data_IF_144463609268
#
_entry.id   IF_144463609268
#
_cell.length_a   1.000
_cell.length_b   1.000
_cell.length_c   1.000
_cell.angle_alpha   90.00
_cell.angle_beta   90.00
_cell.angle_gamma   90.00
#
_symmetry.space_group_name_H-M   'P 1'
#
loop_
_entity.id
_entity.type
_entity.pdbx_description
1 polymer ?
#
# COMPACT_ATOMS: atom_id res chain seq x y z
N UNK A 1 6.48 0.37 0.89
CA UNK A 1 4.92 0.42 0.80
C UNK A 1 4.66 -0.21 1.98
N UNK A 2 3.36 0.89 2.38
CA UNK A 2 2.18 0.18 3.63
C UNK A 2 1.17 -0.15 2.93
N UNK A 3 0.55 -1.37 3.34
CA UNK A 3 -0.84 -1.85 2.50
C UNK A 3 -1.43 -2.72 3.46
N UNK A 4 -2.81 -3.12 3.42
CA UNK A 4 -3.45 -4.03 4.69
C UNK A 4 -3.24 -5.61 3.60
N UNK A 5 -3.89 -6.62 4.80
CA UNK A 5 -3.81 -7.81 4.11
C UNK A 5 -5.27 -7.99 3.79
N UNK A 6 -6.69 -6.95 4.43
CA UNK A 6 -8.04 -7.38 3.52
C UNK A 6 -8.44 -6.19 3.87
N UNK A 7 -9.78 -6.07 3.55
CA UNK A 7 -10.73 -5.10 3.78
C UNK A 7 -11.38 -5.03 4.81
N UNK A 8 -11.12 -5.69 5.53
CA UNK A 8 -11.67 -5.91 7.52
C UNK A 8 -13.15 -5.83 7.49
N UNK A 9 -13.92 -6.41 6.34
CA UNK A 9 -15.14 -5.89 6.37
C UNK A 9 -16.31 -4.71 6.57
N UNK A 10 -15.49 -4.00 6.13
CA UNK A 10 -15.81 -2.34 5.87
C UNK A 10 -16.16 -2.02 4.62
N UNK A 11 -17.50 -1.18 4.81
CA UNK A 11 -17.95 -1.23 3.05
C UNK A 11 -16.84 -0.28 2.16
N UNK A 12 -16.73 -0.23 1.12
CA UNK A 12 -16.57 0.25 0.05
C UNK A 12 -17.47 0.43 -0.99
N UNK A 13 -18.14 1.61 -1.59
CA UNK A 13 -18.58 1.95 -2.81
C UNK A 13 -18.62 1.38 -4.41
N UNK A 14 -17.37 0.80 -4.81
CA UNK A 14 -16.71 0.60 -6.10
C UNK A 14 -16.72 -1.08 -5.73
N UNK A 15 -17.77 -1.71 -6.57
CA UNK A 15 -17.70 -2.90 -7.03
C UNK A 15 -16.44 -3.73 -7.54
N UNK A 16 -16.19 -4.98 -6.27
CA UNK A 16 -15.05 -5.52 -7.30
C UNK A 16 -14.98 -5.68 -8.55
N UNK A 17 -13.24 -5.35 -9.55
CA UNK A 17 -13.43 -5.96 -10.96
C UNK A 17 -13.16 -7.19 -10.73
N UNK A 18 -13.94 -8.08 -11.55
CA UNK A 18 -14.00 -9.57 -12.24
C UNK A 18 -12.96 -9.69 -13.18
N UNK A 19 -11.71 -10.15 -12.62
CA UNK A 19 -10.36 -10.14 -13.53
C UNK A 19 -10.24 -11.58 -13.83
N UNK A 20 -10.91 -12.88 -13.30
CA UNK A 20 -10.58 -14.30 -13.22
C UNK A 20 -11.66 -14.72 -12.47
N UNK A 21 -11.64 -16.07 -11.83
CA UNK A 21 -12.47 -17.35 -11.41
C UNK A 21 -12.82 -16.88 -9.71
N UNK A 22 -11.83 -15.92 -9.39
CA UNK A 22 -11.76 -15.36 -8.37
C UNK A 22 -11.95 -14.08 -8.24
N UNK A 23 -11.60 -13.35 -9.05
CA UNK A 23 -12.06 -11.93 -9.12
C UNK A 23 -10.78 -11.39 -8.54
N UNK A 24 -10.92 -9.91 -8.32
CA UNK A 24 -10.41 -8.98 -7.12
C UNK A 24 -11.45 -9.06 -6.10
N UNK A 25 -11.13 -8.21 -4.75
CA UNK A 25 -11.72 -8.29 -3.76
C UNK A 25 -11.73 -6.70 -3.57
N UNK A 26 -12.77 -6.29 -2.83
CA UNK A 26 -13.03 -4.94 -1.78
C UNK A 26 -12.12 -4.16 -1.94
N UNK A 27 -11.56 -3.17 -2.18
CA UNK A 27 -10.80 -1.87 -2.35
C UNK A 27 -9.74 -2.03 -1.01
N UNK A 28 -8.09 -1.90 -0.67
CA UNK A 28 -7.55 -1.58 0.39
C UNK A 28 -6.55 -0.01 0.05
N UNK A 29 -6.92 0.55 1.00
CA UNK A 29 -5.55 1.66 1.25
C UNK A 29 -4.41 0.81 1.15
N UNK A 30 -3.26 1.92 -0.17
CA UNK A 30 -2.36 1.35 -0.34
C UNK A 30 -1.41 3.07 -0.24
N UNK A 31 -0.01 2.59 0.46
CA UNK A 31 0.61 3.98 0.85
C UNK A 31 2.17 3.76 -0.02
N UNK A 32 2.47 4.41 -0.83
CA UNK A 32 3.87 4.38 -1.21
C UNK A 32 4.54 5.31 -0.62
N UNK A 33 5.89 4.91 0.04
CA UNK A 33 6.29 5.83 0.79
C UNK A 33 8.25 5.92 -0.16
N UNK A 34 8.61 6.77 -0.39
CA UNK A 34 10.08 6.59 -1.13
C UNK A 34 10.55 8.05 -1.40
N UNK A 35 12.07 8.66 -0.93
CA UNK A 35 12.15 9.77 -2.01
C UNK A 35 11.83 9.62 -3.21
N UNK A 36 11.86 8.64 -3.76
CA UNK A 36 11.32 9.05 -5.30
C UNK A 36 9.85 9.06 -5.47
N UNK A 37 8.80 8.67 -4.26
CA UNK A 37 7.36 8.73 -4.47
C UNK A 37 6.97 10.49 -4.82
N UNK A 38 6.06 10.16 -5.91
CA UNK A 38 5.83 11.47 -6.54
C UNK A 38 5.17 12.38 -4.91
N UNK A 39 5.31 13.64 -4.67
CA UNK A 39 4.72 14.34 -3.42
C UNK A 39 3.32 14.87 -3.55
N UNK A 40 2.65 14.45 -2.56
CA UNK A 40 1.29 14.48 -3.06
C UNK A 40 0.26 13.70 -3.80
N UNK A 41 0.82 13.21 -4.56
CA UNK A 41 0.04 12.41 -5.53
C UNK A 41 -0.59 11.33 -5.13
N UNK A 42 -2.19 11.50 -5.68
CA UNK A 42 -3.21 10.03 -5.92
C UNK A 42 -3.07 9.28 -6.90
N UNK A 43 -2.04 8.39 -6.65
CA UNK A 43 -1.68 7.41 -7.76
C UNK A 43 -2.98 6.47 -8.37
N UNK A 44 -3.53 6.53 -9.16
CA UNK A 44 -5.26 6.04 -9.37
C UNK A 44 -5.09 4.86 -10.16
N UNK A 45 -3.92 4.28 -10.45
CA UNK A 45 -4.22 3.30 -11.38
C UNK A 45 -4.31 1.73 -10.33
N UNK A 46 -5.11 1.10 -11.00
CA UNK A 46 -5.67 -0.48 -10.34
C UNK A 46 -4.35 -1.43 -10.38
N UNK A 47 -4.06 -1.83 -8.94
CA UNK A 47 -3.33 -2.98 -8.62
C UNK A 47 -4.20 -3.42 -7.56
N UNK A 48 -3.21 -4.89 -6.91
CA UNK A 48 -3.50 -5.58 -6.07
C UNK A 48 -2.71 -6.76 -5.52
N UNK A 49 -2.89 -7.35 -4.57
CA UNK A 49 -1.61 -7.96 -4.01
C UNK A 49 -0.48 -8.43 -4.55
N UNK A 50 -0.80 -8.90 -5.24
CA UNK A 50 0.32 -9.28 -6.77
C UNK A 50 1.08 -8.22 -7.59
N UNK A 51 0.59 -7.33 -7.54
CA UNK A 51 1.73 -5.91 -7.92
C UNK A 51 3.19 -5.99 -7.02
N UNK A 52 2.51 -6.00 -5.48
CA UNK A 52 3.82 -5.63 -4.82
C UNK A 52 4.65 -7.34 -5.45
N UNK A 53 4.38 -8.27 -5.86
CA UNK A 53 5.61 -8.82 -6.34
C UNK A 53 5.79 -8.29 -7.60
N UNK A 54 5.25 -7.65 -8.64
CA UNK A 54 5.28 -7.76 -9.76
C UNK A 54 6.59 -6.83 -9.52
N UNK A 55 6.35 -5.69 -8.82
CA UNK A 55 7.40 -4.47 -8.61
C UNK A 55 8.82 -5.11 -8.20
N UNK A 56 8.64 -5.79 -7.16
CA UNK A 56 10.21 -6.68 -6.99
C UNK A 56 10.72 -7.53 -7.89
N UNK A 57 9.74 -8.24 -9.02
CA UNK A 57 10.14 -9.07 -10.18
C UNK A 57 10.42 -7.89 -11.15
N UNK A 58 10.17 -6.59 -11.27
CA UNK A 58 10.39 -5.77 -12.45
C UNK A 58 11.68 -5.19 -12.40
N UNK A 59 11.97 -4.83 -10.40
CA UNK A 59 12.94 -3.94 -10.01
C UNK A 59 14.56 -4.92 -10.03
N UNK A 60 13.88 -6.49 -9.95
CA UNK A 60 15.58 -7.15 -9.66
C UNK A 60 15.62 -8.42 -10.66
N UNK A 61 15.04 -7.95 -12.05
CA UNK A 61 14.90 -8.97 -12.81
C UNK A 61 14.58 -10.59 -13.06
N UNK A 62 13.82 -10.46 -12.02
CA UNK A 62 13.21 -11.81 -11.65
C UNK A 62 12.07 -12.32 -12.66
N UNK A 63 11.90 -13.47 -12.82
CA UNK A 63 10.36 -14.66 -13.36
C UNK A 63 9.05 -14.19 -12.71
N UNK A 64 7.99 -14.07 -13.06
CA UNK A 64 6.93 -14.45 -12.16
C UNK A 64 6.79 -15.21 -11.78
N UNK A 65 6.65 -15.65 -10.71
CA UNK A 65 5.86 -17.15 -9.89
C UNK A 65 4.86 -17.66 -10.34
N UNK A 66 3.21 -16.85 -10.80
CA UNK A 66 2.20 -17.44 -11.73
C UNK A 66 1.83 -16.49 -12.93
N UNK A 67 0.39 -16.70 -13.34
CA UNK A 67 -0.10 -16.14 -14.49
C UNK A 67 -0.77 -14.64 -13.46
N UNK A 68 -0.79 -14.57 -12.07
CA UNK A 68 -1.35 -13.54 -11.38
C UNK A 68 -0.63 -12.11 -11.72
N UNK A 69 0.66 -12.74 -10.59
CA UNK A 69 1.89 -11.58 -10.74
C UNK A 69 2.14 -10.98 -12.08
N UNK A 70 2.17 -12.25 -13.02
CA UNK A 70 3.11 -12.08 -14.65
C UNK A 70 1.61 -11.32 -14.93
N UNK A 71 0.52 -11.00 -14.94
CA UNK A 71 -0.23 -9.90 -15.35
C UNK A 71 -0.45 -8.65 -14.40
N UNK A 72 -0.22 -8.87 -13.28
CA UNK A 72 -0.20 -7.63 -12.22
C UNK A 72 -0.01 -6.23 -12.78
N UNK A 73 -0.03 -5.40 -12.39
CA UNK A 73 0.23 -3.84 -12.45
C UNK A 73 2.06 -3.59 -11.66
N UNK A 74 3.02 -3.08 -12.16
CA UNK A 74 3.90 -3.29 -11.51
C UNK A 74 4.39 -1.84 -10.61
N UNK A 75 3.64 -1.00 -10.64
CA UNK A 75 3.70 -0.09 -9.77
C UNK A 75 4.57 0.75 -10.20
N UNK A 76 5.55 1.36 -10.60
CA UNK A 76 6.44 1.79 -11.29
C UNK A 76 6.36 3.04 -11.43
N UNK A 77 5.22 3.64 -12.04
CA UNK A 77 4.34 5.05 -12.24
C UNK A 77 4.29 5.56 -11.11
N UNK A 78 4.12 5.27 -9.84
CA UNK A 78 3.81 5.98 -8.25
C UNK A 78 5.22 6.49 -8.16
N UNK A 79 6.18 5.86 -8.85
CA UNK A 79 7.15 6.70 -8.66
C UNK A 79 7.80 8.00 -9.66
N UNK A 80 8.77 8.86 -9.39
CA UNK A 80 9.52 9.33 -10.22
C UNK A 80 10.63 9.68 -10.15
N UNK A 81 11.78 8.73 -10.80
CA UNK A 81 13.25 8.24 -10.59
C UNK A 81 14.16 9.42 -11.17
N UNK A 82 13.25 10.34 -11.96
CA UNK A 82 14.62 11.66 -12.51
C UNK A 82 14.21 12.61 -11.59
N UNK A 83 13.13 12.42 -10.45
CA UNK A 83 13.11 13.62 -9.59
C UNK A 83 13.87 13.86 -8.69
N UNK A 84 14.42 14.82 -7.91
CA UNK A 84 15.39 14.91 -6.87
C UNK A 84 14.37 14.60 -5.67
N UNK A 85 15.75 13.46 -4.69
CA UNK A 85 14.89 12.72 -3.45
C UNK A 85 13.90 13.80 -2.79
N UNK A 86 12.83 12.99 -2.32
CA UNK A 86 12.07 13.97 -1.33
C UNK A 86 12.99 14.40 -0.35
N UNK A 87 13.05 15.75 0.82
CA UNK A 87 13.32 15.41 1.43
C UNK A 87 12.84 14.03 3.38
N UNK A 88 13.46 13.76 3.90
CA UNK A 88 12.70 12.85 5.92
C UNK A 88 11.99 13.95 5.88
N UNK A 89 10.80 13.13 6.69
CA UNK A 89 10.01 13.83 7.15
C UNK A 89 11.07 13.54 8.89
N UNK A 90 10.90 14.46 9.54
CA UNK A 90 11.79 14.43 10.86
C UNK A 90 10.56 14.20 11.64
N UNK A 91 9.94 13.50 12.77
CA UNK A 91 8.93 13.81 13.59
C UNK A 91 9.91 14.45 14.52
N UNK A 92 9.15 15.35 15.37
CA UNK A 92 9.65 15.87 16.89
C UNK A 92 8.51 14.34 17.80
N UNK A 93 9.38 14.28 18.58
CA UNK A 93 9.18 13.22 19.54
C UNK A 93 7.71 14.04 20.31
N UNK A 94 6.56 13.11 20.83
CA UNK A 94 5.92 13.89 21.31
C UNK A 94 5.55 13.64 22.71
N UNK A 95 5.25 14.33 23.63
CA UNK A 95 5.18 14.17 24.95
C UNK A 95 3.75 13.67 25.11
N UNK A 96 3.09 12.37 24.90
CA UNK A 96 1.77 12.10 25.44
C UNK A 96 1.78 11.46 26.53
N UNK A 97 1.04 12.23 27.49
CA UNK A 97 0.80 11.89 29.22
C UNK A 97 0.42 10.40 28.89
N UNK A 98 0.60 9.40 29.80
CA UNK A 98 0.16 7.88 29.99
C UNK A 98 -1.16 8.07 30.51
N UNK A 99 -1.86 7.30 29.75
CA UNK A 99 -3.40 7.10 30.07
C UNK A 99 -3.31 7.00 31.52
N UNK A 100 -4.13 8.20 32.06
CA UNK A 100 -4.86 8.78 33.57
C UNK A 100 -4.97 6.66 33.93
N UNK A 101 -4.51 5.70 35.08
CA UNK A 101 -4.45 5.07 35.77
C UNK A 101 -5.79 4.73 35.84
N UNK A 102 -6.99 4.54 34.91
CA UNK A 102 -8.24 4.99 35.12
C UNK A 102 -8.84 3.49 34.48
N UNK A 103 -8.03 2.63 35.07
CA UNK A 103 -8.62 1.13 35.29
C UNK A 103 -8.34 0.37 36.26
N UNK A 104 -8.88 1.24 37.38
CA UNK A 104 -9.06 0.73 39.22
C UNK A 104 -9.70 -0.62 38.11
N UNK A 105 -9.13 -1.60 38.43
CA UNK A 105 -10.16 -2.96 38.68
C UNK A 105 -11.16 -2.61 39.87
N UNK A 106 -12.54 -2.32 39.72
CA UNK A 106 -13.39 -2.79 40.62
C UNK A 106 -13.79 -3.95 41.27
N UNK A 107 -14.31 -4.06 42.21
CA UNK A 107 -14.26 -5.47 42.89
C UNK A 107 -15.17 -6.79 42.25
#
# INVERSE_FOLDING_TARGET
>A
MLTWDDFGGYYDHVPPPHVDIYGYGPRVPAIVISPWSKPGEIWSETADFSSVLKLIETVFDLPALTERDATANDMLSAFDFEQSPNPPLLLEERDCPAPDAVFQAGP
#
